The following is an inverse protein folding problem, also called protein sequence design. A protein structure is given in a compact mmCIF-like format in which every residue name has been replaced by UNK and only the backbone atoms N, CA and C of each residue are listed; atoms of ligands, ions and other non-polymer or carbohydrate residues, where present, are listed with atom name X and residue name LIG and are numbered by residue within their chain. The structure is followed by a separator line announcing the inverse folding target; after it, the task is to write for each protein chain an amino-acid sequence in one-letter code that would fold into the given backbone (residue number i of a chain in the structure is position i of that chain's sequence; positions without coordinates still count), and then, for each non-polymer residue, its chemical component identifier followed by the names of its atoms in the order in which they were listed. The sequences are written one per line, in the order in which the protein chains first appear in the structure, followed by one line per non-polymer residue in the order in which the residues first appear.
data_IF_346590205843
#
_entry.id   IF_346590205843
#
_cell.length_a   1.000
_cell.length_b   1.000
_cell.length_c   1.000
_cell.angle_alpha   90.00
_cell.angle_beta   90.00
_cell.angle_gamma   90.00
#
_symmetry.space_group_name_H-M   'P 1'
#
loop_
_entity.id
_entity.type
_entity.pdbx_description
1 polymer ?
#
# COMPACT_ATOMS: atom_id res chain seq x y z
N UNK A 1 -31.55 20.69 32.34
CA UNK A 1 -31.59 19.03 32.81
C UNK A 1 -31.79 18.61 31.42
N UNK A 2 -30.67 17.99 30.95
CA UNK A 2 -31.12 17.08 29.72
C UNK A 2 -31.92 15.67 29.74
N UNK A 3 -32.33 15.23 29.23
CA UNK A 3 -33.03 14.27 29.16
C UNK A 3 -32.97 12.55 29.56
N UNK A 4 -32.75 12.24 30.42
CA UNK A 4 -31.98 10.97 31.07
C UNK A 4 -32.24 9.73 29.83
N UNK A 5 -32.83 10.02 28.86
CA UNK A 5 -33.16 9.19 27.50
C UNK A 5 -32.23 9.44 26.52
N UNK A 6 -31.62 10.12 26.41
CA UNK A 6 -30.67 10.83 25.39
C UNK A 6 -29.00 9.53 25.71
N UNK A 7 -28.74 9.59 27.52
CA UNK A 7 -27.71 9.22 27.71
C UNK A 7 -28.25 7.36 28.06
N UNK A 8 -29.20 7.46 28.02
CA UNK A 8 -29.32 5.07 27.76
C UNK A 8 -29.34 5.11 26.30
N UNK A 9 -29.60 6.02 25.50
CA UNK A 9 -29.79 5.28 24.21
C UNK A 9 -28.09 5.24 23.68
N UNK A 10 -27.35 6.06 23.91
CA UNK A 10 -25.70 6.43 23.56
C UNK A 10 -25.14 5.49 24.32
N UNK A 11 -25.40 4.84 25.74
CA UNK A 11 -25.22 3.67 26.69
C UNK A 11 -25.17 2.45 25.60
N UNK A 12 -26.85 2.05 25.35
CA UNK A 12 -27.30 0.39 24.85
C UNK A 12 -26.52 0.73 23.26
N UNK A 13 -26.36 1.66 22.74
CA UNK A 13 -25.52 1.70 21.37
C UNK A 13 -24.21 1.06 21.67
N UNK A 14 -23.69 1.65 22.38
CA UNK A 14 -21.99 1.90 22.89
C UNK A 14 -21.91 0.34 23.39
N UNK A 15 -23.01 -0.38 23.79
CA UNK A 15 -22.83 -2.02 24.49
C UNK A 15 -22.85 -2.82 23.25
N UNK A 16 -24.17 -2.62 22.56
CA UNK A 16 -23.99 -3.51 21.42
C UNK A 16 -22.65 -3.12 19.97
N UNK A 17 -22.31 -1.92 20.25
CA UNK A 17 -20.81 -1.97 19.14
C UNK A 17 -19.82 -2.40 19.86
N UNK A 18 -19.53 -2.51 21.16
CA UNK A 18 -18.74 -3.50 21.60
C UNK A 18 -18.70 -4.93 22.27
N UNK A 19 -20.09 -5.55 22.53
CA UNK A 19 -20.56 -6.81 21.73
C UNK A 19 -19.78 -7.24 20.37
N UNK A 20 -20.69 -6.64 19.07
CA UNK A 20 -20.42 -6.72 17.84
C UNK A 20 -18.81 -6.87 17.65
N UNK A 21 -18.31 -6.18 18.53
CA UNK A 21 -16.49 -5.60 17.63
C UNK A 21 -16.00 -7.03 18.57
N UNK A 22 -16.51 -7.13 19.50
CA UNK A 22 -15.56 -8.81 20.44
C UNK A 22 -15.96 -9.97 19.19
N UNK A 23 -16.95 -10.34 18.86
CA UNK A 23 -17.61 -10.94 18.13
C UNK A 23 -16.56 -11.03 16.47
N UNK A 24 -16.70 -10.45 16.02
CA UNK A 24 -15.78 -9.74 15.01
C UNK A 24 -14.59 -10.23 15.15
N UNK A 25 -13.91 -9.76 16.07
CA UNK A 25 -12.60 -10.12 16.70
C UNK A 25 -12.00 -11.58 16.72
N UNK A 26 -13.02 -11.92 17.56
CA UNK A 26 -13.45 -13.81 17.33
C UNK A 26 -13.55 -14.25 16.69
N UNK A 27 -14.24 -14.10 15.08
CA UNK A 27 -14.70 -14.59 14.21
C UNK A 27 -12.87 -14.06 13.37
N UNK A 28 -12.46 -13.64 13.29
CA UNK A 28 -11.22 -13.37 12.61
C UNK A 28 -10.10 -14.35 13.08
N UNK A 29 -9.91 -14.09 14.69
CA UNK A 29 -9.23 -15.31 15.50
C UNK A 29 -9.36 -16.59 15.09
N UNK A 30 -10.25 -17.03 14.69
CA UNK A 30 -11.03 -18.84 14.50
C UNK A 30 -10.49 -19.12 13.41
N UNK A 31 -10.50 -17.69 11.96
CA UNK A 31 -10.79 -18.07 10.95
C UNK A 31 -9.07 -18.14 9.64
N UNK A 32 -7.97 -17.35 10.82
CA UNK A 32 -6.60 -17.64 10.93
C UNK A 32 -5.88 -18.08 11.99
N UNK A 33 -5.31 -19.20 11.87
CA UNK A 33 -4.53 -19.99 12.70
C UNK A 33 -3.16 -19.73 13.54
N UNK A 34 -2.39 -19.00 12.47
CA UNK A 34 -1.22 -18.71 12.42
C UNK A 34 -1.30 -17.34 12.46
N UNK A 35 -2.12 -16.70 12.93
CA UNK A 35 -1.42 -15.26 13.70
C UNK A 35 -0.76 -15.48 15.35
N UNK A 36 0.63 -15.08 15.37
CA UNK A 36 1.07 -15.33 16.82
C UNK A 36 0.79 -14.13 17.61
N UNK A 37 0.71 -15.15 18.82
CA UNK A 37 -0.23 -13.88 20.11
C UNK A 37 0.82 -12.60 19.85
N UNK A 38 0.25 -11.43 20.21
CA UNK A 38 1.32 -10.15 20.25
C UNK A 38 2.36 -9.96 21.11
N UNK A 39 3.53 -10.72 20.80
CA UNK A 39 4.86 -9.85 21.69
C UNK A 39 5.00 -8.56 22.33
N UNK A 40 4.64 -7.70 23.08
CA UNK A 40 4.69 -6.21 23.40
C UNK A 40 5.67 -5.61 22.98
N UNK A 41 5.96 -5.20 22.01
CA UNK A 41 6.88 -4.68 21.06
C UNK A 41 7.22 -2.97 21.49
N UNK A 42 8.38 -2.77 21.55
CA UNK A 42 8.99 -1.72 22.58
C UNK A 42 8.71 -0.36 21.98
N UNK A 43 8.42 -0.21 20.68
CA UNK A 43 8.89 0.54 19.40
C UNK A 43 6.69 0.96 19.13
N UNK A 44 5.98 1.87 19.39
CA UNK A 44 5.44 3.13 18.47
C UNK A 44 4.36 2.25 18.21
N UNK A 45 3.75 1.77 17.76
CA UNK A 45 2.18 1.73 17.13
C UNK A 45 1.07 2.25 18.52
N UNK A 46 0.25 2.70 18.82
CA UNK A 46 -0.30 3.13 19.15
C UNK A 46 -2.07 1.87 19.31
N UNK A 47 -1.32 0.58 20.20
CA UNK A 47 -2.91 -0.50 20.20
C UNK A 47 -4.09 0.54 20.44
N UNK A 48 -5.27 -0.40 20.16
CA UNK A 48 -6.85 0.18 20.69
C UNK A 48 -6.99 0.69 22.11
N UNK A 49 -5.84 -0.08 22.97
CA UNK A 49 -5.92 0.09 24.42
C UNK A 49 -5.16 1.53 24.86
N UNK A 50 -4.41 2.44 23.74
CA UNK A 50 -3.59 3.34 24.30
C UNK A 50 -4.55 4.50 23.74
N UNK A 51 -5.16 4.41 22.58
CA UNK A 51 -6.43 5.40 22.32
C UNK A 51 -7.86 5.34 23.15
N UNK A 52 -7.88 4.33 23.84
CA UNK A 52 -8.70 4.30 25.10
C UNK A 52 -8.42 4.77 26.79
N UNK A 53 -6.67 5.03 26.48
CA UNK A 53 -6.24 5.10 27.81
C UNK A 53 -5.79 6.72 27.50
N UNK A 54 -6.28 7.48 26.76
CA UNK A 54 -5.61 8.61 26.51
C UNK A 54 -6.65 10.37 26.61
N UNK A 55 -7.79 9.65 26.90
CA UNK A 55 -9.06 10.58 25.97
C UNK A 55 -9.89 10.33 27.82
N UNK A 56 -10.68 11.37 28.32
CA UNK A 56 -11.29 11.97 28.81
C UNK A 56 -12.75 10.76 28.33
N UNK A 57 -13.22 10.31 29.84
CA UNK A 57 -14.68 9.64 28.97
C UNK A 57 -15.78 10.29 29.18
N UNK A 58 -15.37 11.75 29.11
CA UNK A 58 -16.35 12.65 28.72
C UNK A 58 -17.10 12.89 27.21
N UNK A 59 -16.06 12.07 26.27
CA UNK A 59 -16.23 12.45 24.79
C UNK A 59 -16.54 10.69 23.90
N UNK A 60 -17.46 10.10 24.41
CA UNK A 60 -17.49 8.32 24.13
C UNK A 60 -17.82 8.40 22.16
N UNK A 61 -18.80 9.30 22.37
CA UNK A 61 -18.97 9.41 20.64
C UNK A 61 -17.63 9.80 19.79
N UNK A 62 -16.90 10.52 20.02
CA UNK A 62 -15.48 10.95 19.32
C UNK A 62 -14.78 9.64 19.04
N UNK A 63 -14.71 8.92 20.42
CA UNK A 63 -13.76 7.56 20.60
C UNK A 63 -14.55 6.52 20.26
N UNK A 64 -15.90 6.65 20.13
CA UNK A 64 -16.15 5.03 18.80
C UNK A 64 -15.88 5.51 17.45
N UNK A 65 -16.45 6.69 17.11
CA UNK A 65 -16.28 7.03 15.61
C UNK A 65 -15.08 6.75 15.20
N UNK A 66 -13.84 7.29 15.80
CA UNK A 66 -12.39 6.94 15.76
C UNK A 66 -12.09 5.60 15.43
N UNK A 67 -12.12 4.62 16.85
CA UNK A 67 -12.70 3.02 16.53
C UNK A 67 -13.47 2.74 15.69
N UNK A 68 -14.11 3.19 14.79
CA UNK A 68 -14.72 2.64 13.92
C UNK A 68 -14.01 3.20 12.60
N UNK A 69 -13.42 4.16 12.33
CA UNK A 69 -12.13 4.34 11.17
C UNK A 69 -11.26 3.36 11.50
N UNK A 70 -10.19 3.69 12.68
CA UNK A 70 -9.30 2.50 12.54
C UNK A 70 -9.89 0.84 12.06
N UNK A 71 -10.77 0.26 12.98
CA UNK A 71 -11.23 -0.59 12.06
C UNK A 71 -11.65 -0.52 10.83
N UNK A 72 -12.28 0.03 10.24
CA UNK A 72 -12.37 -0.02 8.59
C UNK A 72 -10.95 0.24 7.67
N UNK A 73 -10.33 1.08 8.19
CA UNK A 73 -9.00 1.13 7.60
C UNK A 73 -7.82 -0.17 7.54
N UNK A 74 -8.41 -0.64 8.91
CA UNK A 74 -7.35 -2.19 9.13
C UNK A 74 -8.51 -3.66 8.58
N UNK A 75 -9.52 -3.62 7.89
CA UNK A 75 -10.52 -4.22 6.95
C UNK A 75 -9.83 -4.24 5.77
N UNK A 76 -9.64 -2.95 5.30
CA UNK A 76 -9.46 -2.16 3.58
C UNK A 76 -7.73 -2.60 3.73
N UNK A 77 -7.05 -2.55 4.38
CA UNK A 77 -5.90 -2.95 3.93
C UNK A 77 -5.37 -4.51 4.64
N UNK A 78 -6.15 -5.09 5.09
CA UNK A 78 -6.35 -6.76 5.22
C UNK A 78 -6.58 -7.38 3.83
N UNK A 79 -7.62 -6.69 3.01
CA UNK A 79 -8.46 -7.13 1.67
C UNK A 79 -7.21 -6.76 0.65
N UNK A 80 -6.68 -5.64 0.99
CA UNK A 80 -5.33 -5.40 -0.39
C UNK A 80 -4.06 -6.61 0.06
N UNK A 81 -4.04 -6.60 1.58
CA UNK A 81 -2.91 -7.95 1.61
C UNK A 81 -3.17 -8.71 0.89
N UNK A 82 -4.38 -9.27 1.13
CA UNK A 82 -5.27 -10.83 0.38
C UNK A 82 -5.19 -10.97 -0.97
N UNK A 83 -5.59 -9.65 -1.93
CA UNK A 83 -5.47 -9.50 -3.27
C UNK A 83 -4.06 -9.77 -3.55
N UNK A 84 -2.49 -9.49 -3.03
CA UNK A 84 -1.65 -9.93 -3.58
C UNK A 84 -1.04 -11.01 -2.91
N UNK A 85 -1.55 -11.68 -2.31
CA UNK A 85 -1.21 -12.95 -1.40
C UNK A 85 -1.88 -13.97 -2.28
N UNK A 86 -3.13 -13.49 -3.22
CA UNK A 86 -3.71 -14.50 -4.57
C UNK A 86 -3.07 -14.12 -5.66
N UNK A 87 -1.68 -13.81 -5.61
CA UNK A 87 -0.88 -13.46 -6.96
C UNK A 87 0.01 -14.66 -7.10
N UNK A 88 0.03 -15.64 -6.15
CA UNK A 88 1.29 -16.63 -5.99
C UNK A 88 0.19 -17.95 -6.50
N UNK A 89 1.34 -18.44 -6.71
CA UNK A 89 1.01 -19.05 -8.73
C UNK A 89 0.49 -19.00 -9.83
N UNK A 90 0.48 -17.56 -9.67
CA UNK A 90 0.53 -17.03 -11.11
C UNK A 90 1.64 -16.87 -11.93
N UNK A 91 1.12 -17.30 -13.52
CA UNK A 91 2.23 -16.96 -14.35
C UNK A 91 2.38 -15.56 -15.17
N UNK A 92 3.60 -14.77 -14.55
CA UNK A 92 3.55 -13.38 -15.56
C UNK A 92 3.94 -13.62 -16.59
N UNK A 93 4.07 -13.11 -17.74
CA UNK A 93 3.78 -13.30 -19.26
C UNK A 93 4.88 -12.19 -19.45
N UNK A 94 4.74 -10.85 -19.20
CA UNK A 94 5.14 -9.47 -19.32
C UNK A 94 4.78 -8.74 -18.66
N UNK A 95 5.24 -7.29 -18.91
CA UNK A 95 5.42 -6.13 -17.98
C UNK A 95 4.91 -5.36 -18.56
N UNK A 96 4.22 -4.25 -18.69
CA UNK A 96 3.98 -2.86 -19.04
C UNK A 96 3.63 -2.38 -18.03
N UNK A 97 3.89 -0.64 -18.24
CA UNK A 97 3.51 0.72 -17.43
C UNK A 97 3.31 1.41 -18.22
N UNK A 98 2.84 2.92 -17.25
CA UNK A 98 2.83 4.03 -17.88
C UNK A 98 4.37 4.96 -16.92
N UNK A 99 5.56 5.31 -17.22
CA UNK A 99 6.81 5.63 -16.84
C UNK A 99 6.27 6.63 -16.76
N UNK A 100 6.90 7.13 -15.06
CA UNK A 100 6.85 8.83 -15.11
C UNK A 100 8.18 9.00 -15.11
N UNK A 101 8.34 10.51 -15.52
CA UNK A 101 9.55 11.09 -15.83
C UNK A 101 10.10 11.34 -13.97
N UNK A 102 12.00 11.08 -14.05
CA UNK A 102 12.45 11.51 -12.79
C UNK A 102 12.30 13.08 -12.91
N UNK A 103 12.75 13.84 -13.91
CA UNK A 103 12.49 15.32 -14.03
C UNK A 103 11.47 15.58 -15.21
N UNK A 104 10.72 16.72 -15.15
CA UNK A 104 10.04 17.61 -15.90
C UNK A 104 10.82 18.22 -16.93
N UNK A 105 11.76 18.55 -16.74
CA UNK A 105 12.84 19.69 -17.61
C UNK A 105 14.42 18.61 -17.20
N UNK A 106 14.52 18.15 -18.18
CA UNK A 106 15.83 17.22 -18.38
C UNK A 106 16.38 17.99 -19.23
N UNK A 107 17.82 17.57 -19.36
CA UNK A 107 18.71 18.51 -20.85
C UNK A 107 17.66 18.66 -21.77
N UNK A 108 17.64 19.76 -22.17
CA UNK A 108 16.84 20.62 -23.35
C UNK A 108 15.50 20.51 -23.36
N UNK A 109 14.93 20.78 -22.29
CA UNK A 109 14.12 21.09 -21.98
C UNK A 109 12.82 19.51 -22.12
N UNK A 110 13.77 18.37 -22.35
CA UNK A 110 12.29 17.13 -22.48
C UNK A 110 12.80 16.64 -20.76
N UNK A 111 11.40 15.92 -20.97
CA UNK A 111 10.96 14.81 -19.46
C UNK A 111 12.44 14.07 -19.21
N UNK A 112 12.97 13.55 -18.70
CA UNK A 112 13.96 12.49 -18.05
C UNK A 112 13.75 11.53 -17.53
N UNK A 113 13.80 10.50 -18.09
CA UNK A 113 13.64 9.43 -17.71
C UNK A 113 14.29 8.18 -16.91
N UNK A 114 15.34 8.35 -17.11
CA UNK A 114 16.62 7.85 -16.65
C UNK A 114 16.96 8.47 -15.59
N UNK A 115 18.24 8.13 -14.97
CA UNK A 115 19.53 8.52 -13.92
C UNK A 115 19.98 7.42 -13.19
N UNK A 116 21.25 7.07 -13.27
CA UNK A 116 22.29 6.20 -12.90
C UNK A 116 22.35 6.54 -11.03
N UNK A 117 22.03 6.72 -10.69
CA UNK A 117 21.99 7.23 -9.72
C UNK A 117 20.50 6.89 -9.08
N UNK A 118 19.30 6.48 -9.65
CA UNK A 118 18.04 6.08 -9.52
C UNK A 118 17.78 4.43 -9.73
N UNK A 119 17.60 3.93 -8.54
CA UNK A 119 18.06 2.08 -8.71
C UNK A 119 16.68 1.11 -9.27
N UNK A 120 15.57 2.23 -9.39
CA UNK A 120 14.17 2.03 -9.82
C UNK A 120 13.12 2.41 -10.80
N UNK A 121 12.51 2.02 -11.19
CA UNK A 121 11.72 2.54 -11.95
C UNK A 121 10.60 3.29 -11.27
N UNK A 122 10.17 4.51 -11.79
CA UNK A 122 8.67 5.24 -11.24
C UNK A 122 7.23 5.28 -11.99
N UNK A 123 6.87 4.61 -11.63
CA UNK A 123 5.57 3.78 -12.57
C UNK A 123 3.90 4.50 -12.31
N UNK A 124 3.31 4.79 -12.82
CA UNK A 124 2.03 5.06 -12.46
C UNK A 124 0.79 4.93 -13.65
N UNK A 125 0.29 3.66 -13.58
CA UNK A 125 0.67 2.54 -12.77
C UNK A 125 1.55 1.01 -13.61
N UNK A 126 1.30 0.48 -12.50
CA UNK A 126 2.36 -1.23 -13.19
C UNK A 126 1.55 -2.14 -13.55
N UNK A 127 1.34 -2.86 -14.89
CA UNK A 127 0.45 -4.06 -15.41
C UNK A 127 1.63 -5.12 -15.80
N UNK A 128 0.86 -6.09 -14.73
CA UNK A 128 1.10 -7.98 -15.35
C UNK A 128 0.25 -8.19 -16.06
N UNK A 129 0.96 -8.77 -17.14
CA UNK A 129 -0.23 -10.10 -18.04
C UNK A 129 0.52 -11.08 -17.61
N UNK A 130 -0.38 -11.80 -17.49
CA UNK A 130 -0.36 -13.51 -17.06
C UNK A 130 -0.16 -14.61 -18.21
N UNK A 131 -0.05 -15.09 -18.47
CA UNK A 131 0.44 -16.64 -19.81
C UNK A 131 -1.67 -16.80 -20.03
N UNK A 132 -2.29 -16.84 -19.19
CA UNK A 132 -3.74 -17.10 -19.39
C UNK A 132 -4.72 -16.06 -19.66
N UNK A 133 -3.79 -14.94 -20.51
CA UNK A 133 -4.01 -13.68 -21.01
C UNK A 133 -5.16 -12.58 -20.06
N UNK A 134 -5.29 -13.07 -18.56
CA UNK A 134 -5.60 -12.41 -17.80
C UNK A 134 -4.14 -11.18 -17.36
N UNK A 135 -4.70 -10.15 -16.72
CA UNK A 135 -3.64 -9.05 -16.43
C UNK A 135 -4.29 -8.52 -14.88
N UNK A 136 -3.02 -7.93 -14.68
CA UNK A 136 -3.55 -6.94 -13.07
C UNK A 136 -2.72 -5.74 -13.19
N UNK A 137 -3.24 -4.56 -12.80
CA UNK A 137 -2.87 -3.46 -12.31
C UNK A 137 -2.26 -3.49 -11.21
N UNK A 138 -1.14 -2.71 -10.45
CA UNK A 138 -0.48 -1.86 -9.63
C UNK A 138 -0.39 -0.58 -9.56
N UNK A 139 -0.93 0.15 -8.63
CA UNK A 139 -1.14 1.06 -8.60
C UNK A 139 -0.83 1.54 -7.37
N UNK A 140 -1.62 3.09 -6.83
CA UNK A 140 -1.35 3.39 -5.41
C UNK A 140 -2.80 4.12 -4.95
N UNK A 141 -3.30 4.12 -3.62
CA UNK A 141 -4.47 4.62 -3.41
C UNK A 141 -4.38 5.34 -2.39
N UNK A 142 -4.96 6.79 -2.32
CA UNK A 142 -4.66 7.43 -1.52
C UNK A 142 -5.52 7.60 0.31
N UNK A 143 -5.02 7.93 0.73
CA UNK A 143 -5.98 7.75 2.36
C UNK A 143 -5.50 8.89 2.73
N UNK A 144 -6.28 9.40 4.16
CA UNK A 144 -6.35 10.36 4.61
C UNK A 144 -5.36 11.38 5.10
N UNK A 145 -3.57 10.51 4.81
CA UNK A 145 -2.43 10.77 5.31
C UNK A 145 -1.62 10.40 4.69
N UNK A 146 -1.79 9.64 3.66
CA UNK A 146 -1.02 8.40 3.16
C UNK A 146 -1.37 7.22 2.07
N UNK A 147 -0.26 7.44 1.06
CA UNK A 147 -0.36 6.41 -0.62
C UNK A 147 -0.45 5.14 0.38
N UNK A 148 -0.78 3.64 -0.59
CA UNK A 148 -0.69 2.32 -0.33
C UNK A 148 -0.76 2.00 -1.59
N UNK A 149 0.07 0.88 -1.49
CA UNK A 149 -0.61 0.06 -2.80
C UNK A 149 -1.98 -1.34 -3.39
N UNK A 150 -2.81 -0.57 -4.70
CA UNK A 150 -3.65 -1.87 -4.23
C UNK A 150 -3.06 -2.58 -5.80
N UNK A 151 -4.35 -3.56 -5.68
CA UNK A 151 -4.40 -4.23 -7.17
C UNK A 151 -5.27 -3.90 -7.75
N UNK A 152 -5.88 -3.61 -8.88
CA UNK A 152 -7.30 -4.01 -9.66
C UNK A 152 -6.92 -5.60 -10.72
N UNK A 153 -8.00 -6.02 -11.03
CA UNK A 153 -7.96 -6.93 -11.85
C UNK A 153 -8.68 -6.48 -12.55
N UNK A 154 -9.24 -6.03 -13.67
CA UNK A 154 -9.45 -5.55 -14.21
C UNK A 154 -10.60 -6.52 -15.18
N UNK A 155 -12.38 -7.03 -15.47
CA UNK A 155 -12.95 -7.95 -15.53
C UNK A 155 -12.50 -7.77 -17.65
N UNK A 156 -12.09 -7.08 -18.09
CA UNK A 156 -12.21 -7.28 -19.40
C UNK A 156 -11.78 -5.85 -20.47
N UNK A 157 -11.16 -4.70 -20.15
CA UNK A 157 -10.77 -4.22 -21.04
C UNK A 157 -8.90 -3.18 -20.43
N UNK A 158 -8.40 -3.79 -20.96
CA UNK A 158 -6.77 -2.93 -20.67
C UNK A 158 -6.61 -2.01 -21.13
N UNK A 159 -7.47 -1.43 -22.23
CA UNK A 159 -7.83 -0.42 -23.18
C UNK A 159 -8.44 0.52 -22.66
N UNK A 160 -8.98 1.18 -21.54
CA UNK A 160 -9.58 2.94 -21.22
C UNK A 160 -8.59 3.48 -21.23
N UNK A 161 -7.89 4.03 -22.53
CA UNK A 161 -7.54 5.35 -22.34
C UNK A 161 -6.04 5.60 -21.94
N UNK A 162 -4.88 4.43 -21.42
CA UNK A 162 -3.73 5.05 -21.52
C UNK A 162 -2.86 6.08 -22.21
N UNK A 163 -3.21 6.06 -23.85
CA UNK A 163 -2.75 6.65 -24.75
C UNK A 163 -2.81 8.02 -24.31
N UNK A 164 -4.45 8.61 -24.05
CA UNK A 164 -4.84 10.04 -23.62
C UNK A 164 -3.88 10.72 -22.42
N UNK A 165 -3.19 9.63 -21.43
CA UNK A 165 -2.31 9.88 -20.38
C UNK A 165 -0.80 10.33 -20.88
N UNK A 166 -0.50 10.18 -22.39
CA UNK A 166 0.65 9.76 -22.31
C UNK A 166 1.43 11.43 -23.19
N UNK A 167 0.85 12.55 -22.31
CA UNK A 167 1.81 13.47 -22.61
C UNK A 167 2.17 13.89 -21.53
N UNK A 168 3.36 14.85 -21.60
CA UNK A 168 3.95 15.82 -20.51
C UNK A 168 5.17 14.40 -19.92
N UNK A 169 4.99 14.68 -18.43
CA UNK A 169 6.03 13.68 -18.18
C UNK A 169 5.80 12.10 -18.11
N UNK A 170 4.87 11.56 -18.70
CA UNK A 170 4.30 10.09 -18.88
C UNK A 170 4.45 9.40 -19.98
N UNK A 171 4.97 8.21 -19.92
CA UNK A 171 5.05 7.40 -21.11
C UNK A 171 4.66 5.96 -20.93
N UNK A 172 4.11 5.57 -22.02
CA UNK A 172 3.66 3.77 -21.77
C UNK A 172 5.05 3.21 -22.55
N UNK A 173 5.27 1.85 -21.70
CA UNK A 173 6.51 1.18 -22.08
C UNK A 173 6.11 -0.08 -21.49
N UNK A 174 6.55 -1.01 -22.60
CA UNK A 174 7.15 -2.31 -22.12
C UNK A 174 8.32 -2.69 -21.35
N UNK A 175 8.28 -3.60 -20.37
CA UNK A 175 9.20 -3.74 -19.02
C UNK A 175 9.99 -4.91 -18.97
N UNK A 176 10.70 -5.39 -20.47
CA UNK A 176 11.54 -6.56 -20.35
C UNK A 176 12.23 -6.76 -19.10
N UNK A 177 12.90 -5.65 -18.57
CA UNK A 177 14.18 -5.81 -17.36
C UNK A 177 13.20 -6.46 -16.66
N UNK A 178 12.03 -6.47 -16.21
CA UNK A 178 11.59 -7.16 -14.64
C UNK A 178 11.17 -8.53 -14.99
N UNK A 179 11.08 -9.07 -13.48
CA UNK A 179 11.03 -10.64 -13.98
C UNK A 179 10.02 -11.47 -14.18
N UNK A 180 9.92 -12.56 -15.59
CA UNK A 180 8.92 -12.88 -15.79
C UNK A 180 8.92 -14.83 -15.38
N UNK A 181 7.86 -15.34 -15.31
CA UNK A 181 7.55 -16.39 -14.70
C UNK A 181 6.59 -17.01 -13.64
N UNK A 182 6.78 -17.93 -12.89
CA UNK A 182 5.60 -18.14 -11.92
C UNK A 182 5.98 -17.50 -10.65
N UNK A 183 5.03 -16.52 -9.85
CA UNK A 183 5.19 -16.07 -8.47
C UNK A 183 5.22 -17.23 -7.74
N UNK A 184 6.41 -17.72 -6.72
CA UNK A 184 6.56 -18.80 -6.02
C UNK A 184 6.19 -18.30 -4.37
N UNK A 185 6.04 -16.83 -4.36
CA UNK A 185 5.81 -16.23 -2.94
C UNK A 185 5.46 -14.32 -3.24
N UNK A 186 4.56 -14.41 -1.93
CA UNK A 186 4.22 -13.06 -2.23
C UNK A 186 4.62 -12.85 -0.40
N UNK A 187 5.47 -11.57 0.00
CA UNK A 187 5.39 -10.97 1.28
C UNK A 187 4.71 -9.73 0.83
N UNK A 188 4.00 -9.25 2.38
CA UNK A 188 3.86 -8.01 1.98
C UNK A 188 3.99 -7.39 3.31
N UNK A 189 4.51 -5.67 3.30
CA UNK A 189 4.50 -5.03 4.30
C UNK A 189 3.80 -3.66 4.89
N UNK A 190 3.52 -3.60 5.88
CA UNK A 190 2.63 -2.42 6.50
C UNK A 190 3.37 -1.19 7.01
N UNK A 191 2.94 -0.43 6.65
CA UNK A 191 3.89 0.91 7.42
C UNK A 191 2.62 2.36 7.30
N UNK A 192 2.71 2.70 8.83
CA UNK A 192 1.62 3.56 9.02
C UNK A 192 -0.22 3.11 8.73
N UNK A 193 -0.78 1.99 8.48
CA UNK A 193 -1.70 1.59 8.18
C UNK A 193 -2.39 1.29 6.92
N UNK A 194 -1.31 1.66 5.63
CA UNK A 194 -1.41 0.99 4.74
C UNK A 194 -0.27 -0.24 4.21
N UNK A 195 -0.94 -0.80 2.73
CA UNK A 195 0.13 -1.50 2.24
C UNK A 195 1.14 -1.42 1.75
N UNK A 196 2.46 -0.37 2.15
CA UNK A 196 3.23 0.01 1.97
C UNK A 196 4.34 -0.51 0.78
N UNK A 197 4.71 -1.58 0.86
CA UNK A 197 5.46 -2.61 0.06
C UNK A 197 4.97 -3.66 0.14
N UNK A 198 5.43 -5.00 -1.47
CA UNK A 198 4.75 -6.08 -1.83
C UNK A 198 6.69 -6.60 -2.35
N UNK A 199 6.78 -7.21 -1.88
CA UNK A 199 7.98 -8.44 -2.62
C UNK A 199 7.44 -9.50 -3.32
N UNK A 200 7.49 -9.83 -4.58
CA UNK A 200 7.31 -10.87 -5.45
C UNK A 200 8.54 -11.83 -5.40
N UNK A 201 8.44 -13.01 -5.27
CA UNK A 201 9.40 -13.98 -5.51
C UNK A 201 8.69 -14.57 -6.95
N UNK A 202 9.75 -14.35 -7.85
CA UNK A 202 9.44 -15.21 -9.20
C UNK A 202 10.24 -15.93 -9.90
N UNK A 203 10.30 -16.90 -9.88
CA UNK A 203 11.37 -18.09 -10.27
C UNK A 203 12.80 -17.81 -9.03
N UNK A 204 12.45 -17.66 -7.96
CA UNK A 204 13.62 -17.02 -7.07
C UNK A 204 13.96 -16.39 -7.27
N UNK A 205 13.83 -14.90 -8.10
CA UNK A 205 14.04 -13.62 -8.53
C UNK A 205 13.03 -12.82 -7.69
N UNK A 206 13.78 -12.01 -6.85
CA UNK A 206 12.69 -11.18 -5.75
C UNK A 206 12.68 -9.56 -7.39
N UNK A 207 11.33 -9.13 -6.72
CA UNK A 207 10.64 -7.62 -7.47
C UNK A 207 10.28 -7.31 -6.21
N UNK A 208 10.54 -5.89 -5.25
CA UNK A 208 9.99 -5.06 -4.77
C UNK A 208 9.59 -4.03 -5.14
N UNK A 209 7.74 -3.98 -5.22
CA UNK A 209 6.65 -3.02 -5.29
C UNK A 209 6.94 -2.55 -4.34
N UNK A 210 6.85 -0.73 -4.08
CA UNK A 210 6.64 0.25 -2.80
C UNK A 210 5.95 1.45 -3.25
N UNK A 211 5.24 1.79 -2.37
CA UNK A 211 4.49 2.99 -2.48
C UNK A 211 5.11 4.34 -2.56
N UNK A 212 5.05 5.04 -3.41
CA UNK A 212 6.28 5.91 -2.81
C UNK A 212 6.63 6.86 -4.47
N UNK A 213 7.48 7.49 -4.14
CA UNK A 213 7.59 9.15 -5.73
C UNK A 213 9.19 9.59 -5.44
N UNK A 214 9.54 9.59 -6.59
CA UNK A 214 11.03 10.84 -6.72
C UNK A 214 10.00 11.75 -6.97
N UNK A 215 10.36 13.15 -5.61
CA UNK A 215 10.38 14.33 -6.17
C UNK A 215 11.40 15.09 -6.45
N UNK A 216 11.28 15.67 -7.45
CA UNK A 216 12.41 17.09 -7.90
C UNK A 216 12.30 18.29 -6.56
N UNK A 217 13.73 18.29 -5.75
CA UNK A 217 14.16 19.45 -5.42
C UNK A 217 14.15 20.64 -6.22
N UNK A 218 13.72 22.08 -4.97
CA UNK A 218 13.99 22.90 -5.95
C UNK A 218 15.95 23.40 -6.28
N UNK A 219 16.70 22.55 -5.93
CA UNK A 219 18.07 22.26 -5.99
C UNK A 219 18.39 21.46 -7.48
N UNK A 220 16.68 20.57 -7.73
CA UNK A 220 17.49 19.51 -8.92
C UNK A 220 17.83 18.24 -8.54
N UNK A 221 17.90 17.92 -7.21
CA UNK A 221 18.21 16.82 -6.96
C UNK A 221 17.10 16.07 -6.54
N UNK A 222 16.60 14.45 -6.46
CA UNK A 222 15.76 13.70 -6.39
C UNK A 222 15.86 13.43 -4.75
N UNK A 223 14.88 13.31 -4.03
CA UNK A 223 14.28 12.92 -3.28
C UNK A 223 12.63 11.86 -2.82
N UNK A 224 13.62 10.90 -2.33
CA UNK A 224 12.55 9.56 -2.33
C UNK A 224 11.27 9.45 -1.10
N UNK A 225 10.10 9.80 -1.70
CA UNK A 225 9.34 9.90 -1.15
C UNK A 225 8.68 8.92 -0.51
N UNK A 226 8.18 8.40 0.61
CA UNK A 226 7.64 7.28 0.73
C UNK A 226 6.08 7.43 0.86
N UNK A 227 5.00 6.53 0.84
CA UNK A 227 4.03 6.13 0.80
C UNK A 227 2.87 7.41 0.13
N UNK A 228 3.68 7.57 -1.12
CA UNK A 228 3.49 8.71 -2.35
C UNK A 228 2.48 8.08 -3.38
N UNK A 229 2.07 9.04 -4.17
CA UNK A 229 1.36 8.25 -5.66
C UNK A 229 1.42 7.33 -6.56
N UNK A 230 3.02 7.11 -6.43
CA UNK A 230 3.58 6.53 -7.58
C UNK A 230 3.82 5.07 -7.06
N UNK A 231 3.85 3.86 -8.17
CA UNK A 231 4.69 2.61 -7.71
C UNK A 231 6.13 2.54 -8.48
N UNK A 232 7.06 2.00 -7.22
CA UNK A 232 8.42 2.43 -7.09
C UNK A 232 8.69 0.80 -7.62
N UNK A 233 9.60 0.72 -8.71
CA UNK A 233 9.77 -1.07 -8.81
C UNK A 233 11.44 -1.48 -8.59
N UNK A 234 11.63 -2.21 -7.85
CA UNK A 234 13.07 -2.63 -7.50
C UNK A 234 13.24 -3.83 -7.61
N UNK A 235 14.43 -4.17 -8.69
CA UNK A 235 14.87 -5.78 -9.45
C UNK A 235 15.71 -6.46 -8.50
N UNK A 236 16.37 -5.14 -7.85
CA UNK A 236 17.26 -5.43 -6.26
C UNK A 236 16.68 -5.12 -5.04
N UNK A 237 15.58 -5.69 -4.47
CA UNK A 237 15.12 -4.82 -3.25
C UNK A 237 16.18 -4.69 -2.36
N UNK A 238 17.52 -5.16 -2.49
CA UNK A 238 18.40 -4.57 -0.99
C UNK A 238 19.21 -3.41 -1.87
N UNK A 239 18.63 -2.55 -2.51
CA UNK A 239 19.15 -1.11 -3.49
C UNK A 239 17.86 -0.63 -2.73
N UNK A 240 17.10 -1.06 -2.34
CA UNK A 240 15.90 -0.01 -1.84
C UNK A 240 16.17 0.35 -0.22
N UNK A 241 17.14 -0.49 0.24
CA UNK A 241 17.94 -0.33 1.98
C UNK A 241 19.11 1.01 2.12
N UNK A 242 19.29 0.95 0.59
CA UNK A 242 20.61 2.12 0.93
C UNK A 242 20.37 3.36 0.01
N UNK A 243 18.63 3.41 0.07
CA UNK A 243 18.27 4.95 -0.68
C UNK A 243 17.49 5.82 0.84
N UNK A 244 17.72 6.99 0.90
CA UNK A 244 17.42 8.31 1.73
C UNK A 244 16.14 8.11 1.59
N UNK A 245 15.49 7.53 2.38
CA UNK A 245 13.70 7.77 2.18
C UNK A 245 13.33 8.82 3.26
N UNK A 246 12.27 9.81 2.77
CA UNK A 246 11.77 10.60 3.51
C UNK A 246 10.13 10.29 3.50
N UNK A 247 9.49 9.96 4.59
CA UNK A 247 9.96 9.55 5.82
C UNK A 247 11.02 8.38 5.89
N UNK A 248 11.52 7.84 6.99
CA UNK A 248 12.60 7.38 6.83
C UNK A 248 12.22 5.79 6.60
N UNK A 249 13.40 4.58 5.99
CA UNK A 249 12.09 3.42 5.79
C UNK A 249 12.53 2.65 7.37
N UNK A 250 11.25 2.81 8.22
CA UNK A 250 11.30 1.63 9.34
C UNK A 250 11.27 0.20 8.83
N UNK A 251 11.60 -0.75 9.78
CA UNK A 251 11.91 -1.98 10.17
C UNK A 251 10.73 -2.79 9.61
N UNK A 252 10.44 -3.19 8.48
CA UNK A 252 9.04 -4.17 7.86
C UNK A 252 8.15 -5.10 9.08
N UNK A 253 7.28 -4.77 9.06
CA UNK A 253 6.56 -5.67 9.73
C UNK A 253 5.72 -6.90 8.99
N UNK A 254 6.56 -7.61 8.46
CA UNK A 254 6.22 -9.15 7.63
C UNK A 254 4.35 -9.16 8.14
N UNK A 255 3.50 -9.03 7.16
CA UNK A 255 1.85 -9.50 7.58
C UNK A 255 1.81 -10.72 6.93
#
# INVERSE_FOLDING_TARGET
MGDGTELKLQRTALETLTFTLVEHTDACRRSCPLVPQPTVTPNGSPSIWSVLRRHDLNRPVEILLEILGHMTQLGWTAERVREFAQLRGQQIKSWAGVEMALREEGPGGVPQFDDPVVPCLQLDPLVALFDDGGFVTVGTYESDTACGLWLRRAATDQSSNWEDETDGIYRTRALPELPTGIIDDVSAFLDDGVLAEVVLQIQGRPLLLMAGELRESMQGSLVFTRRDESVLVFTDPSTATSVDWVPERRGLIRS
#
